data_IF_414489235949
#
_entry.id   IF_414489235949
#
_cell.length_a   1.000
_cell.length_b   1.000
_cell.length_c   1.000
_cell.angle_alpha   90.00
_cell.angle_beta   90.00
_cell.angle_gamma   90.00
#
_symmetry.space_group_name_H-M   'P 1'
#
loop_
_entity.id
_entity.type
_entity.pdbx_description
1 polymer ?
#
# COMPACT_ATOMS: atom_id res chain seq x y z
N UNK A 1 15.77 -9.95 26.91
CA UNK A 1 16.36 -10.85 25.93
C UNK A 1 15.16 -12.02 25.51
N UNK A 2 14.21 -12.45 25.97
CA UNK A 2 13.74 -13.50 25.64
C UNK A 2 12.34 -12.89 24.73
N UNK A 3 11.90 -11.66 25.51
CA UNK A 3 11.32 -10.23 23.95
C UNK A 3 11.98 -10.67 22.68
N UNK A 4 13.24 -10.44 22.64
CA UNK A 4 13.41 -9.81 21.56
C UNK A 4 13.46 -10.94 20.38
N UNK A 5 13.91 -12.47 21.26
CA UNK A 5 14.18 -13.96 20.69
C UNK A 5 12.55 -14.05 20.06
N UNK A 6 11.60 -13.34 20.83
CA UNK A 6 10.21 -13.90 20.23
C UNK A 6 10.10 -13.57 19.33
N UNK A 7 10.21 -12.29 19.17
CA UNK A 7 9.54 -11.35 17.93
C UNK A 7 10.65 -12.00 16.44
N UNK A 8 11.61 -12.25 16.75
CA UNK A 8 12.83 -13.09 15.53
C UNK A 8 12.52 -14.27 15.24
N UNK A 9 11.54 -15.16 16.20
CA UNK A 9 11.14 -16.91 15.65
C UNK A 9 9.20 -15.95 15.16
N UNK A 10 8.85 -15.07 14.64
CA UNK A 10 7.64 -14.74 15.02
C UNK A 10 7.71 -14.33 13.47
N UNK A 11 8.86 -13.38 13.15
CA UNK A 11 9.01 -12.80 11.85
C UNK A 11 9.79 -13.06 11.14
N UNK A 12 9.90 -13.98 10.44
CA UNK A 12 10.86 -14.67 9.45
C UNK A 12 11.58 -13.68 8.44
N UNK A 13 10.83 -12.55 7.68
CA UNK A 13 11.34 -11.46 6.92
C UNK A 13 12.37 -10.40 7.90
N UNK A 14 11.71 -10.14 8.76
CA UNK A 14 12.92 -9.55 10.23
C UNK A 14 14.39 -10.38 10.44
N UNK A 15 14.39 -11.50 10.62
CA UNK A 15 15.17 -12.12 11.20
C UNK A 15 15.97 -12.71 9.44
N UNK A 16 15.66 -12.98 8.21
CA UNK A 16 16.38 -12.54 7.36
C UNK A 16 16.75 -11.66 7.26
N UNK A 17 16.13 -10.14 6.95
CA UNK A 17 16.86 -9.08 7.15
C UNK A 17 18.46 -8.34 7.82
N UNK A 18 18.24 -8.98 9.18
CA UNK A 18 18.84 -9.14 10.10
C UNK A 18 20.68 -9.97 9.87
N UNK A 19 20.01 -11.25 9.63
CA UNK A 19 21.47 -11.83 8.75
C UNK A 19 22.10 -11.38 7.70
N UNK A 20 20.93 -10.90 6.43
CA UNK A 20 21.86 -10.65 5.60
C UNK A 20 22.57 -9.07 5.79
N UNK A 21 21.89 -8.24 6.45
CA UNK A 21 22.79 -7.16 7.36
C UNK A 21 23.99 -7.38 7.71
N UNK A 22 24.13 -8.68 9.07
CA UNK A 22 25.36 -8.87 9.73
C UNK A 22 26.07 -9.64 8.89
N UNK A 23 25.10 -10.23 7.73
CA UNK A 23 26.94 -11.08 6.55
C UNK A 23 27.59 -9.85 5.89
N UNK A 24 26.95 -8.60 5.38
CA UNK A 24 26.95 -7.59 4.22
C UNK A 24 27.78 -6.52 5.49
N UNK A 25 27.73 -6.66 6.72
CA UNK A 25 28.71 -5.85 6.95
C UNK A 25 30.14 -6.60 7.83
N UNK A 26 30.57 -7.57 7.60
CA UNK A 26 31.72 -8.58 7.41
C UNK A 26 32.36 -7.90 6.09
N UNK A 27 31.18 -7.77 4.55
CA UNK A 27 32.15 -7.55 3.49
C UNK A 27 32.54 -6.40 2.93
N UNK A 28 31.25 -5.40 3.92
CA UNK A 28 32.01 -3.90 3.78
C UNK A 28 31.80 -3.27 5.30
N UNK A 29 33.06 -2.63 5.53
CA UNK A 29 32.95 -2.77 7.26
C UNK A 29 32.21 -0.88 7.27
N UNK A 30 31.96 -0.86 8.04
CA UNK A 30 31.19 0.31 8.79
C UNK A 30 31.90 1.28 8.81
N UNK A 31 31.58 2.31 8.29
CA UNK A 31 31.75 3.90 8.20
C UNK A 31 31.49 4.88 8.84
N UNK A 32 32.34 5.95 8.73
CA UNK A 32 30.92 7.14 9.56
C UNK A 32 30.40 7.95 8.60
N UNK A 33 30.03 7.13 7.17
CA UNK A 33 29.08 7.74 6.71
C UNK A 33 28.11 7.18 6.21
N UNK A 34 28.06 5.78 6.66
CA UNK A 34 26.60 4.33 7.23
C UNK A 34 25.64 5.16 6.99
N UNK A 35 25.43 6.50 7.96
CA UNK A 35 24.40 6.95 8.18
C UNK A 35 23.72 8.49 7.24
N UNK A 36 24.77 8.56 6.43
CA UNK A 36 24.19 9.37 5.00
C UNK A 36 23.98 8.46 4.02
N UNK A 37 23.67 7.35 4.07
CA UNK A 37 23.85 5.88 3.00
C UNK A 37 21.51 6.00 3.41
N UNK A 38 21.08 6.44 4.69
CA UNK A 38 19.85 6.29 4.67
C UNK A 38 18.64 7.40 4.88
N UNK A 39 18.21 7.69 3.75
CA UNK A 39 17.39 8.48 3.54
C UNK A 39 16.50 8.96 4.61
N UNK A 40 16.88 9.94 5.63
CA UNK A 40 16.07 10.66 6.49
C UNK A 40 14.55 11.57 6.46
N UNK A 41 14.96 11.86 5.15
CA UNK A 41 13.83 12.88 4.51
C UNK A 41 12.55 11.80 4.15
N UNK A 42 12.74 11.04 3.37
CA UNK A 42 11.86 9.87 3.12
C UNK A 42 11.31 9.06 4.35
N UNK A 43 12.35 8.40 5.49
CA UNK A 43 11.89 7.80 6.36
C UNK A 43 10.95 8.95 7.37
N UNK A 44 11.50 9.75 7.84
CA UNK A 44 10.77 11.05 7.94
C UNK A 44 9.02 11.12 7.69
N UNK A 45 9.06 11.36 6.17
CA UNK A 45 7.81 11.67 5.38
C UNK A 45 6.59 10.36 5.72
N UNK A 46 7.16 9.43 5.52
CA UNK A 46 6.51 8.11 6.00
C UNK A 46 6.15 7.63 7.11
N UNK A 47 7.02 8.30 8.24
CA UNK A 47 6.48 8.05 9.77
C UNK A 47 5.32 8.89 9.70
N UNK A 48 5.63 10.03 9.43
CA UNK A 48 4.67 11.33 9.92
C UNK A 48 3.11 10.73 9.12
N UNK A 49 3.02 10.20 7.92
CA UNK A 49 2.11 9.93 6.88
C UNK A 49 1.76 8.36 7.99
N UNK A 50 1.72 7.60 8.43
CA UNK A 50 1.33 6.52 9.29
C UNK A 50 1.05 6.63 10.61
N UNK A 51 1.60 7.72 11.41
CA UNK A 51 1.19 8.50 12.71
C UNK A 51 -0.39 9.00 12.12
N UNK A 52 -0.57 10.26 10.54
CA UNK A 52 -1.87 10.82 10.62
C UNK A 52 -2.83 9.57 10.19
N UNK A 53 -2.33 8.75 9.43
CA UNK A 53 -3.21 8.08 8.76
C UNK A 53 -4.12 6.68 10.24
N UNK A 54 -3.21 6.81 11.34
CA UNK A 54 -3.37 5.71 12.18
C UNK A 54 -4.55 7.25 13.09
N UNK A 55 -4.06 7.60 13.11
CA UNK A 55 -5.46 8.60 13.67
C UNK A 55 -6.46 8.91 12.93
N UNK A 56 -6.55 8.80 11.68
CA UNK A 56 -7.85 8.90 10.87
C UNK A 56 -8.49 7.18 11.09
N UNK A 57 -7.62 6.12 10.89
CA UNK A 57 -8.19 4.76 11.45
C UNK A 57 -9.44 5.01 12.23
N UNK A 58 -8.40 5.26 13.30
CA UNK A 58 -8.63 5.47 15.15
C UNK A 58 -10.17 6.13 15.17
N UNK A 59 -10.40 7.47 14.51
CA UNK A 59 -11.55 8.16 14.45
C UNK A 59 -13.02 7.35 13.33
N UNK A 60 -12.73 6.31 12.90
CA UNK A 60 -13.82 5.71 11.97
C UNK A 60 -13.81 6.57 10.70
N UNK A 61 -13.00 7.04 10.57
CA UNK A 61 -13.35 8.44 9.18
C UNK A 61 -13.69 7.42 7.99
N UNK A 62 -12.50 6.51 7.53
CA UNK A 62 -12.59 5.62 6.70
C UNK A 62 -13.75 4.89 6.61
N UNK A 63 -14.40 4.34 8.12
CA UNK A 63 -15.77 3.54 7.87
C UNK A 63 -17.07 4.23 7.81
N UNK A 64 -16.88 5.57 8.31
CA UNK A 64 -17.87 6.65 8.06
C UNK A 64 -18.07 6.86 6.25
N UNK A 65 -16.86 7.15 5.59
CA UNK A 65 -16.84 7.07 3.88
C UNK A 65 -17.32 6.02 3.21
N UNK A 66 -16.86 4.83 4.07
CA UNK A 66 -17.32 3.59 3.19
C UNK A 66 -18.93 3.44 3.56
N UNK A 67 -19.35 3.41 5.20
CA UNK A 67 -20.96 3.14 5.06
C UNK A 67 -21.74 4.45 4.12
N UNK A 68 -21.23 5.60 4.00
CA UNK A 68 -22.01 6.83 3.28
C UNK A 68 -21.98 6.13 1.86
N UNK A 69 -21.19 5.64 1.12
CA UNK A 69 -20.88 5.06 -0.09
C UNK A 69 -22.05 3.80 -0.62
N UNK A 70 -21.81 2.97 0.89
CA UNK A 70 -22.66 1.65 0.93
C UNK A 70 -23.71 2.03 0.71
N UNK A 71 -24.35 2.85 1.46
CA UNK A 71 -26.13 3.23 1.74
C UNK A 71 -26.68 3.39 0.77
N UNK A 72 -25.44 3.90 -0.95
CA UNK A 72 -26.34 4.90 -2.28
C UNK A 72 -26.14 2.81 -3.14
N UNK A 73 -25.45 1.74 -2.71
CA UNK A 73 -25.39 0.79 -3.84
C UNK A 73 -26.91 0.20 -3.61
N UNK A 74 -27.60 -0.13 -4.88
CA UNK A 74 -28.25 -1.24 -4.96
C UNK A 74 -28.19 -2.52 -5.46
N UNK A 75 -27.31 -2.41 -6.66
CA UNK A 75 -26.71 -4.20 -7.19
C UNK A 75 -25.47 -4.28 -6.45
N UNK A 76 -25.50 -5.61 -6.44
CA UNK A 76 -24.04 -6.28 -6.16
C UNK A 76 -22.55 -5.53 -6.64
N UNK A 77 -23.18 -5.48 -8.09
CA UNK A 77 -21.94 -5.06 -8.74
C UNK A 77 -21.05 -3.54 -8.93
N UNK A 78 -22.30 -2.91 -7.88
CA UNK A 78 -22.06 -1.83 -7.45
C UNK A 78 -21.31 -1.43 -6.24
N UNK A 79 -21.83 -2.51 -5.41
CA UNK A 79 -21.21 -2.66 -4.04
C UNK A 79 -19.73 -3.09 -3.90
N UNK A 80 -19.29 -4.16 -5.09
CA UNK A 80 -17.90 -4.55 -5.30
C UNK A 80 -17.21 -3.35 -5.91
N UNK A 81 -17.90 -2.38 -7.19
CA UNK A 81 -16.78 -1.66 -7.57
C UNK A 81 -16.87 -0.42 -6.44
N UNK A 82 -17.51 0.16 -5.69
CA UNK A 82 -17.25 0.84 -4.73
C UNK A 82 -16.35 0.43 -3.81
N UNK A 83 -16.48 -0.68 -3.38
CA UNK A 83 -15.18 -1.42 -2.66
C UNK A 83 -14.13 -1.31 -2.88
N UNK A 84 -13.91 -1.47 -3.95
CA UNK A 84 -12.65 -1.63 -4.97
C UNK A 84 -12.03 -0.36 -5.22
N UNK A 85 -12.66 0.19 -5.40
CA UNK A 85 -12.71 2.09 -5.76
C UNK A 85 -11.91 2.06 -4.75
N UNK A 86 -12.75 1.99 -3.86
CA UNK A 86 -12.34 2.71 -2.46
C UNK A 86 -10.64 2.88 -1.94
N UNK A 87 -10.41 1.59 -2.16
CA UNK A 87 -8.99 0.42 -2.21
C UNK A 87 -8.20 1.84 -3.20
N UNK A 88 -8.65 1.85 -4.33
CA UNK A 88 -7.98 2.21 -5.42
C UNK A 88 -7.44 4.24 -5.18
N UNK A 89 -8.43 5.05 -4.61
CA UNK A 89 -8.76 6.25 -4.34
C UNK A 89 -7.60 6.45 -2.97
N UNK A 90 -8.03 5.34 -1.83
CA UNK A 90 -7.06 5.61 -0.51
C UNK A 90 -5.69 5.78 -0.71
N UNK A 91 -5.51 4.54 -1.68
CA UNK A 91 -3.97 3.77 -1.53
C UNK A 91 -2.98 4.91 -2.23
N UNK A 92 -3.75 5.85 -3.24
CA UNK A 92 -3.22 7.04 -3.80
C UNK A 92 -2.90 8.14 -2.67
N UNK A 93 -3.95 8.37 -1.87
CA UNK A 93 -3.29 8.95 -0.42
C UNK A 93 -2.85 8.47 0.61
N UNK A 94 -2.82 7.22 1.12
CA UNK A 94 -2.49 6.99 1.96
C UNK A 94 -1.57 5.69 1.22
N UNK A 95 -1.00 4.53 2.21
CA UNK A 95 0.18 3.60 1.67
C UNK A 95 -0.98 2.20 0.93
N UNK A 96 -0.70 1.33 -0.05
CA UNK A 96 -1.23 0.67 -0.13
C UNK A 96 -1.96 -0.48 1.04
N UNK A 97 -0.57 -0.94 1.94
CA UNK A 97 -0.62 -1.60 2.93
C UNK A 97 -2.10 -0.92 3.81
N UNK A 98 -1.97 0.32 4.10
CA UNK A 98 -2.71 1.24 5.14
C UNK A 98 -4.21 0.74 4.47
N UNK A 99 -4.42 1.11 3.07
CA UNK A 99 -5.79 0.96 2.38
C UNK A 99 -6.24 -0.38 2.64
N UNK A 100 -5.56 -1.33 2.05
CA UNK A 100 -5.54 -2.81 2.56
C UNK A 100 -6.22 -3.02 4.07
N UNK A 101 -5.42 -3.28 5.04
CA UNK A 101 -5.94 -3.05 5.89
C UNK A 101 -6.99 -2.87 6.71
N UNK A 102 -7.68 -1.20 5.80
CA UNK A 102 -8.37 -0.81 6.49
C UNK A 102 -9.99 -1.31 5.99
N UNK A 103 -9.58 -1.36 5.15
CA UNK A 103 -10.65 -1.62 3.78
C UNK A 103 -11.02 -3.30 3.42
N UNK A 104 -10.41 -4.56 3.27
CA UNK A 104 -10.17 -5.36 2.74
C UNK A 104 -11.43 -6.69 3.84
N UNK A 105 -10.71 -6.04 5.69
CA UNK A 105 -11.92 -6.72 6.56
C UNK A 105 -13.10 -5.90 6.45
N UNK A 106 -13.45 -4.70 5.80
CA UNK A 106 -14.62 -3.83 5.84
C UNK A 106 -15.46 -4.97 5.24
N UNK A 107 -14.63 -5.10 3.80
CA UNK A 107 -15.27 -5.69 2.34
C UNK A 107 -16.20 -7.02 2.91
N UNK A 108 -14.82 -7.46 3.69
CA UNK A 108 -15.31 -9.48 4.19
C UNK A 108 -16.73 -9.16 5.02
N UNK A 109 -16.75 -8.22 5.94
CA UNK A 109 -18.02 -8.04 6.80
C UNK A 109 -18.82 -8.03 5.69
N UNK A 110 -18.71 -6.98 5.10
CA UNK A 110 -20.55 -6.13 4.22
C UNK A 110 -20.31 -7.55 3.13
N UNK A 111 -19.62 -8.41 2.58
CA UNK A 111 -19.90 -9.56 1.49
C UNK A 111 -20.94 -10.70 2.51
N UNK A 112 -20.05 -11.10 3.79
CA UNK A 112 -21.17 -11.74 4.77
C UNK A 112 -22.02 -11.29 5.42
N UNK A 113 -22.36 -9.91 5.63
CA UNK A 113 -23.93 -9.11 5.88
C UNK A 113 -25.02 -9.56 4.65
N UNK A 114 -24.11 -9.38 3.62
CA UNK A 114 -24.94 -9.69 2.33
C UNK A 114 -25.40 -11.39 1.42
N UNK A 115 -24.82 -12.46 2.60
CA UNK A 115 -25.16 -13.67 2.24
C UNK A 115 -24.20 -13.87 1.07
N UNK A 116 -23.26 -13.06 0.45
CA UNK A 116 -22.18 -13.52 -0.75
C UNK A 116 -20.83 -14.01 -0.49
N UNK A 117 -20.59 -14.59 0.55
CA UNK A 117 -19.56 -15.47 0.86
C UNK A 117 -18.24 -15.68 -0.45
N UNK A 118 -19.42 -15.93 -1.06
CA UNK A 118 -18.51 -16.98 -2.49
C UNK A 118 -17.81 -15.87 -3.14
N UNK A 119 -17.85 -14.46 -3.15
CA UNK A 119 -17.55 -13.18 -3.76
C UNK A 119 -16.51 -12.56 -2.55
N UNK A 120 -15.74 -13.06 -1.73
CA UNK A 120 -15.02 -12.64 -0.84
C UNK A 120 -13.62 -12.67 -1.28
N UNK A 121 -13.36 -13.52 -1.77
CA UNK A 121 -11.93 -14.20 -2.22
C UNK A 121 -11.88 -13.11 -3.85
N UNK A 122 -12.63 -13.24 -5.22
CA UNK A 122 -12.29 -12.53 -5.78
C UNK A 122 -12.25 -11.17 -5.59
N UNK A 123 -13.22 -10.30 -4.83
CA UNK A 123 -13.00 -9.04 -4.18
C UNK A 123 -11.99 -8.54 -3.70
N UNK A 124 -11.58 -9.28 -2.42
CA UNK A 124 -10.14 -9.17 -2.19
C UNK A 124 -8.76 -9.11 -3.16
N UNK A 125 -9.13 -10.11 -4.08
CA UNK A 125 -8.11 -10.23 -5.06
C UNK A 125 -7.76 -8.61 -5.58
N UNK A 126 -9.04 -8.62 -6.12
CA UNK A 126 -9.25 -7.10 -6.69
C UNK A 126 -9.17 -6.16 -6.01
N UNK A 127 -9.30 -6.06 -4.89
CA UNK A 127 -8.76 -4.75 -4.00
C UNK A 127 -7.60 -4.62 -3.82
N UNK A 128 -6.86 -5.59 -3.60
CA UNK A 128 -5.43 -5.64 -3.85
C UNK A 128 -4.71 -5.25 -5.08
N UNK A 129 -4.96 -6.27 -6.09
CA UNK A 129 -4.98 -4.70 -7.44
C UNK A 129 -5.16 -3.71 -7.52
N UNK A 130 -5.93 -3.30 -7.07
CA UNK A 130 -6.70 -2.08 -7.21
C UNK A 130 -5.41 -0.80 -6.29
N UNK A 131 -5.48 -1.57 -5.34
CA UNK A 131 -4.64 -0.43 -4.15
C UNK A 131 -3.15 -0.47 -4.50
N UNK A 132 -2.52 -1.82 -5.18
CA UNK A 132 -1.45 -1.70 -6.01
C UNK A 132 -1.38 -0.60 -6.97
N UNK A 133 -2.27 -0.74 -7.49
CA UNK A 133 -2.75 -0.38 -9.53
C UNK A 133 -2.57 1.78 -8.58
N UNK A 134 -3.87 1.95 -7.49
CA UNK A 134 -3.83 3.21 -6.94
C UNK A 134 -2.80 3.93 -6.41
N UNK A 135 -1.69 2.80 -5.74
CA UNK A 135 -0.69 3.63 -4.88
C UNK A 135 0.46 3.78 -5.89
N UNK A 136 0.31 3.33 -7.04
CA UNK A 136 1.87 3.16 -8.19
C UNK A 136 1.58 5.00 -8.43
N UNK A 137 0.22 5.46 -8.40
CA UNK A 137 -0.19 6.75 -9.49
C UNK A 137 0.88 8.07 -8.74
N UNK A 138 1.04 7.86 -7.06
CA UNK A 138 1.21 9.09 -6.52
C UNK A 138 2.55 8.73 -5.92
N UNK A 139 3.46 9.78 -5.51
CA UNK A 139 5.03 9.46 -4.88
C UNK A 139 4.87 9.07 -3.13
N UNK A 140 3.29 9.51 -2.55
CA UNK A 140 2.88 8.63 -1.55
C UNK A 140 2.57 7.63 -1.18
N UNK A 141 1.80 7.47 -2.14
CA UNK A 141 0.98 5.59 -2.32
C UNK A 141 2.00 4.72 -2.11
N UNK A 142 3.52 4.56 -1.94
CA UNK A 142 3.72 3.51 -1.69
C UNK A 142 5.72 3.81 -1.36
N UNK A 143 6.63 3.16 -0.18
CA UNK A 143 7.80 4.02 0.34
C UNK A 143 8.66 4.50 -0.96
N UNK A 144 8.50 3.03 -2.07
CA UNK A 144 9.03 3.04 -3.02
C UNK A 144 9.20 4.22 -4.36
N UNK A 145 7.94 4.62 -4.73
CA UNK A 145 7.50 5.62 -5.23
C UNK A 145 8.30 6.92 -4.95
N UNK A 146 7.78 7.34 -3.24
CA UNK A 146 8.31 8.32 -2.81
C UNK A 146 10.12 8.55 -2.45
N UNK A 147 10.65 7.30 -2.79
CA UNK A 147 12.10 6.95 -2.50
C UNK A 147 12.65 7.85 -4.34
N UNK A 148 12.50 7.00 -4.94
CA UNK A 148 12.64 7.37 -6.43
C UNK A 148 12.12 8.72 -6.78
N UNK A 149 10.91 9.14 -6.35
CA UNK A 149 10.50 10.53 -6.79
C UNK A 149 11.48 11.61 -5.92
N UNK A 150 12.33 11.31 -4.59
CA UNK A 150 13.07 12.29 -4.13
C UNK A 150 14.76 12.23 -4.76
N UNK A 151 14.41 11.17 -5.07
CA UNK A 151 16.06 10.79 -5.76
C UNK A 151 16.48 11.29 -7.13
N UNK A 152 15.07 11.45 -7.96
CA UNK A 152 15.04 12.07 -9.08
C UNK A 152 15.03 13.34 -9.21
N UNK A 153 14.46 14.35 -8.39
CA UNK A 153 13.77 15.51 -7.84
C UNK A 153 13.28 16.03 -8.71
N UNK A 154 11.91 15.19 -9.45
CA UNK A 154 10.66 14.96 -10.09
C UNK A 154 9.72 16.04 -9.67
N UNK A 155 9.21 16.57 -10.88
CA UNK A 155 8.01 17.28 -10.57
C UNK A 155 6.99 16.39 -10.56
N UNK A 156 5.68 16.76 -9.63
CA UNK A 156 4.63 15.69 -9.19
C UNK A 156 3.61 15.54 -10.42
N UNK A 157 3.88 16.10 -11.96
CA UNK A 157 3.19 16.20 -12.83
C UNK A 157 4.34 15.65 -13.68
N UNK A 158 5.46 15.65 -14.11
CA UNK A 158 6.35 14.70 -14.18
C UNK A 158 6.33 13.18 -13.84
N UNK A 159 6.54 13.08 -12.88
CA UNK A 159 6.14 11.68 -12.35
C UNK A 159 4.63 10.75 -12.52
N UNK A 160 3.89 11.96 -12.50
CA UNK A 160 2.12 10.92 -13.41
C UNK A 160 2.19 10.52 -14.53
N UNK A 161 2.91 11.45 -15.46
CA UNK A 161 2.84 10.93 -16.68
C UNK A 161 3.76 9.97 -17.15
N UNK A 162 5.25 9.81 -16.69
CA UNK A 162 5.80 8.51 -16.55
C UNK A 162 5.07 7.53 -16.39
N UNK A 163 4.55 7.39 -15.57
CA UNK A 163 3.63 6.27 -14.69
C UNK A 163 2.00 6.47 -15.84
N UNK A 164 1.71 7.51 -15.88
CA UNK A 164 0.78 6.76 -16.65
C UNK A 164 0.52 6.40 -17.96
N UNK A 165 1.79 6.84 -18.99
CA UNK A 165 2.55 6.19 -20.03
C UNK A 165 2.70 4.74 -19.72
N UNK A 166 3.37 4.57 -18.66
CA UNK A 166 3.91 3.47 -18.21
C UNK A 166 2.79 1.96 -18.05
N UNK A 167 1.53 2.78 -17.77
CA UNK A 167 0.20 2.19 -17.56
C UNK A 167 -0.39 1.36 -19.02
N UNK A 168 -0.20 2.63 -19.85
CA UNK A 168 -1.05 2.57 -20.95
C UNK A 168 0.04 1.56 -21.79
N UNK A 169 1.45 1.55 -22.00
CA UNK A 169 2.08 0.67 -22.52
C UNK A 169 1.79 -0.81 -22.12
N UNK A 170 1.65 -1.20 -20.73
CA UNK A 170 1.48 -2.22 -20.30
C UNK A 170 0.24 -3.09 -20.72
N UNK A 171 -0.86 -2.23 -20.67
CA UNK A 171 -2.34 -2.45 -21.38
C UNK A 171 -2.20 -2.46 -22.63
N UNK A 172 -1.23 -2.21 -23.87
CA UNK A 172 -1.10 -2.24 -25.04
C UNK A 172 -0.50 -3.53 -25.10
N UNK A 173 0.67 -3.53 -24.80
CA UNK A 173 1.35 -5.37 -25.00
C UNK A 173 0.24 -6.44 -24.79
N UNK A 174 -0.56 -6.70 -23.59
CA UNK A 174 -1.62 -7.77 -23.16
C UNK A 174 -2.20 -8.11 -24.45
N UNK A 175 -3.27 -6.76 -24.90
CA UNK A 175 -4.24 -6.87 -26.32
C UNK A 175 -3.62 -7.25 -27.31
N UNK A 176 -2.60 -7.27 -27.75
CA UNK A 176 -1.87 -7.80 -28.91
C UNK A 176 -1.37 -9.07 -29.08
N UNK A 177 -1.56 -9.97 -27.62
CA UNK A 177 -1.32 -11.69 -27.65
C UNK A 177 -2.59 -12.17 -27.55
N UNK A 178 -3.81 -11.59 -28.15
CA UNK A 178 -4.78 -12.38 -27.90
C UNK A 178 -5.81 -11.53 -29.76
#
# INVERSE_FOLDING_TARGET
MKRIIYYFKKDIVLTVSWVLAAASAFLVRPDKGYAGYIDWRSLGILWSLMIITKGYMNNGIFEKIGHVLLTRTRKMWQLIAVLVGLNFFSSMIITNDVSLITFVPFSIMMLKQCGRQELMIPVVVLQTIAANLGSMLTPIGNPQNLYLYNLAEMKMSTFIGIIAVSYTHLRAHETRRH
#
